data_IF_414816898180
#
_entry.id   IF_414816898180
#
_cell.length_a   1.000
_cell.length_b   1.000
_cell.length_c   1.000
_cell.angle_alpha   90.00
_cell.angle_beta   90.00
_cell.angle_gamma   90.00
#
_symmetry.space_group_name_H-M   'P 1'
#
loop_
_entity.id
_entity.type
_entity.pdbx_description
1 polymer ?
#
# COMPACT_ATOMS: atom_id res chain seq x y z
N UNK A 1 -4.64 -1.01 -12.46
CA UNK A 1 -4.52 -0.39 -11.58
C UNK A 1 -3.90 0.04 -10.83
N UNK A 2 -3.88 1.18 -10.39
CA UNK A 2 -3.43 2.25 -9.19
C UNK A 2 -3.70 1.70 -7.71
N UNK A 3 -2.77 1.77 -7.43
CA UNK A 3 -2.97 1.08 -5.61
C UNK A 3 -2.24 2.15 -4.63
N UNK A 4 -2.28 2.16 -3.48
CA UNK A 4 -1.45 2.48 -2.80
C UNK A 4 -2.07 1.82 -1.75
N UNK A 5 -0.36 1.06 -1.39
CA UNK A 5 -0.21 0.28 0.33
C UNK A 5 -0.35 1.38 1.40
N UNK A 6 -0.52 0.95 2.28
CA UNK A 6 0.36 1.70 3.96
C UNK A 6 1.22 0.77 3.94
N UNK A 7 2.03 1.30 4.72
CA UNK A 7 3.37 1.60 5.62
C UNK A 7 3.24 0.30 6.47
N UNK A 8 2.85 0.12 6.83
CA UNK A 8 2.28 -1.10 7.93
C UNK A 8 2.11 -2.59 6.94
N UNK A 9 1.66 -2.34 6.01
CA UNK A 9 1.52 -3.53 5.11
C UNK A 9 2.80 -4.19 4.17
N UNK A 10 3.91 -2.87 3.77
CA UNK A 10 5.12 -2.88 3.45
C UNK A 10 5.83 -4.03 4.72
N UNK A 11 5.71 -3.24 5.75
CA UNK A 11 6.52 -3.75 6.68
C UNK A 11 5.87 -5.41 7.48
N UNK A 12 4.69 -5.75 7.50
CA UNK A 12 4.24 -6.87 7.36
C UNK A 12 4.70 -7.68 6.75
N UNK A 13 4.90 -6.95 5.15
CA UNK A 13 5.18 -8.03 4.22
C UNK A 13 7.03 -8.29 3.95
N UNK A 14 7.50 -7.84 4.19
CA UNK A 14 8.81 -7.99 5.18
C UNK A 14 9.29 -8.36 6.22
N UNK A 15 8.78 -8.61 7.15
CA UNK A 15 8.97 -9.00 8.69
C UNK A 15 8.67 -10.60 8.72
N UNK A 16 7.26 -11.07 7.49
CA UNK A 16 6.92 -12.52 7.74
C UNK A 16 6.61 -12.69 6.67
N UNK A 17 6.57 -14.19 6.45
CA UNK A 17 5.64 -14.78 5.25
C UNK A 17 3.83 -14.78 5.95
N UNK A 18 3.25 -14.10 5.06
CA UNK A 18 1.60 -14.32 5.46
C UNK A 18 0.77 -13.34 4.28
N UNK A 19 -0.47 -12.83 4.73
CA UNK A 19 -0.90 -11.92 3.65
C UNK A 19 -0.35 -10.96 3.41
N UNK A 20 -0.16 -10.46 3.93
CA UNK A 20 0.82 -9.35 3.50
C UNK A 20 1.92 -9.61 2.50
N UNK A 21 2.52 -10.76 2.83
CA UNK A 21 4.01 -10.44 1.85
C UNK A 21 3.52 -11.38 0.43
N UNK A 22 2.31 -12.13 0.42
CA UNK A 22 1.39 -12.63 -0.64
C UNK A 22 0.53 -11.50 -1.43
N UNK A 23 0.07 -10.74 -0.43
CA UNK A 23 -0.60 -9.20 -1.25
C UNK A 23 0.61 -8.36 -2.33
N UNK A 24 1.39 -8.39 -1.39
CA UNK A 24 1.87 -7.84 -2.06
C UNK A 24 2.68 -7.83 -3.42
N UNK A 25 3.04 -9.43 -3.48
CA UNK A 25 3.81 -9.97 -4.44
C UNK A 25 2.42 -10.44 -5.77
N UNK A 26 1.34 -10.07 -5.27
CA UNK A 26 0.08 -10.13 -5.73
C UNK A 26 -0.89 -8.52 -6.40
N UNK A 27 -0.18 -7.40 -5.89
CA UNK A 27 0.15 -6.42 -6.60
C UNK A 27 1.05 -6.21 -7.77
N UNK A 28 2.26 -6.70 -7.22
CA UNK A 28 3.51 -6.55 -8.36
C UNK A 28 3.22 -6.68 -9.56
N UNK A 29 2.06 -8.10 -9.29
CA UNK A 29 2.14 -9.17 -10.47
C UNK A 29 0.89 -8.11 -11.44
N UNK A 30 -0.24 -7.59 -11.06
CA UNK A 30 -1.57 -7.44 -11.42
C UNK A 30 -2.30 -6.25 -11.13
N UNK A 31 -0.91 -5.29 -10.41
CA UNK A 31 -1.33 -3.52 -10.07
C UNK A 31 -0.35 -2.69 -10.21
N UNK A 32 -0.36 -1.45 -10.37
CA UNK A 32 0.71 -0.44 -9.98
C UNK A 32 0.75 -0.01 -8.71
N UNK A 33 1.68 -0.18 -8.22
CA UNK A 33 1.97 0.65 -6.82
C UNK A 33 2.39 1.43 -7.02
N UNK A 34 1.62 2.59 -6.48
CA UNK A 34 2.37 3.97 -5.82
C UNK A 34 2.82 4.41 -4.70
N UNK A 35 4.34 4.58 -4.38
CA UNK A 35 4.60 4.82 -2.85
C UNK A 35 5.09 6.09 -3.16
N UNK A 36 5.31 6.86 -1.72
CA UNK A 36 5.64 7.95 -1.43
C UNK A 36 6.85 8.08 -0.63
N UNK A 37 8.02 9.17 -1.00
CA UNK A 37 8.89 9.36 -0.10
C UNK A 37 8.76 9.24 1.16
N UNK A 38 7.61 9.96 1.65
CA UNK A 38 7.13 9.43 3.27
C UNK A 38 6.87 7.98 3.75
N UNK A 39 6.03 7.38 2.98
CA UNK A 39 5.79 5.84 2.99
C UNK A 39 7.11 4.98 3.29
N UNK A 40 8.37 5.33 2.35
CA UNK A 40 9.25 4.74 2.40
C UNK A 40 10.05 4.91 3.56
N UNK A 41 9.84 6.45 3.95
CA UNK A 41 10.44 6.73 5.12
C UNK A 41 10.34 5.71 6.43
N UNK A 42 9.21 5.96 6.72
CA UNK A 42 8.43 5.26 7.72
C UNK A 42 9.06 3.26 7.68
N UNK A 43 8.56 3.41 6.49
CA UNK A 43 9.06 1.49 6.47
C UNK A 43 10.49 1.12 6.70
N UNK A 44 11.38 1.83 6.16
CA UNK A 44 12.84 2.09 6.71
C UNK A 44 12.91 2.22 8.14
N UNK A 45 12.58 3.30 8.36
CA UNK A 45 12.38 3.88 10.16
C UNK A 45 11.80 2.34 11.07
N UNK A 46 10.71 1.94 10.46
CA UNK A 46 10.13 0.80 11.52
C UNK A 46 10.48 -0.84 11.41
N UNK A 47 11.05 -1.08 10.16
CA UNK A 47 12.45 -2.16 9.88
C UNK A 47 13.54 -1.63 10.68
N UNK A 48 14.28 -0.76 10.63
CA UNK A 48 15.32 -0.73 11.58
C UNK A 48 14.71 -0.80 13.16
N UNK A 49 14.16 -0.27 13.74
CA UNK A 49 13.41 0.37 15.34
C UNK A 49 12.40 -0.40 15.94
N UNK A 50 11.39 -1.08 14.98
CA UNK A 50 10.13 -2.02 15.51
C UNK A 50 10.58 -3.88 15.09
N UNK A 51 10.76 -4.11 14.20
CA UNK A 51 11.49 -4.78 13.31
C UNK A 51 12.86 -5.59 14.14
N UNK A 52 13.88 -4.58 13.91
CA UNK A 52 15.52 -5.09 14.66
C UNK A 52 15.77 -5.45 13.04
N UNK A 53 15.46 -5.28 12.23
CA UNK A 53 16.35 -5.54 10.69
C UNK A 53 17.99 -5.02 10.54
N UNK A 54 18.49 -5.52 10.36
CA UNK A 54 20.02 -4.96 9.85
C UNK A 54 19.72 -3.85 9.00
N UNK A 55 20.62 -2.79 9.07
CA UNK A 55 20.33 -1.89 8.16
C UNK A 55 20.71 -1.97 6.79
N UNK A 56 21.95 -2.80 6.21
CA UNK A 56 22.09 -3.37 4.73
C UNK A 56 20.56 -4.07 4.40
N UNK A 57 20.29 -4.97 5.59
CA UNK A 57 19.05 -5.63 4.54
C UNK A 57 17.63 -4.95 4.58
N UNK A 58 17.76 -3.99 5.74
CA UNK A 58 16.73 -2.73 5.35
C UNK A 58 17.08 -1.88 3.83
N UNK A 59 18.16 -1.43 3.89
CA UNK A 59 18.83 -1.03 2.57
C UNK A 59 18.26 -1.58 1.31
N UNK A 60 18.27 -2.67 1.38
CA UNK A 60 18.00 -3.64 0.07
C UNK A 60 16.64 -3.27 -0.41
N UNK A 61 15.73 -3.45 0.75
CA UNK A 61 14.49 -3.76 0.36
C UNK A 61 14.28 -2.37 -0.06
N UNK A 62 14.52 -1.57 0.92
CA UNK A 62 13.81 0.38 0.05
C UNK A 62 14.27 0.28 -1.38
N UNK A 63 15.72 -0.11 -1.63
CA UNK A 63 16.68 -0.29 -2.96
C UNK A 63 15.46 -0.96 -3.74
N UNK A 64 15.09 -2.14 -3.55
CA UNK A 64 13.81 -2.95 -4.07
C UNK A 64 12.06 -2.17 -4.29
N UNK A 65 11.93 -1.80 -2.87
CA UNK A 65 10.46 -0.75 -3.31
C UNK A 65 10.74 0.48 -4.95
N UNK A 66 11.63 0.95 -4.61
CA UNK A 66 11.75 1.82 -5.63
C UNK A 66 12.06 1.33 -7.06
N UNK A 67 12.65 0.79 -7.41
CA UNK A 67 12.50 -0.32 -8.37
C UNK A 67 11.30 -0.85 -9.29
N UNK A 68 10.77 -1.63 -7.85
CA UNK A 68 9.31 -1.90 -8.24
C UNK A 68 7.67 -1.22 -8.05
N UNK A 69 7.88 -0.34 -7.42
CA UNK A 69 7.01 1.11 -7.35
C UNK A 69 7.51 2.18 -7.86
N UNK A 70 5.95 2.82 -8.00
CA UNK A 70 6.04 4.23 -8.95
C UNK A 70 6.37 5.03 -7.96
N UNK A 71 7.18 6.00 -7.60
CA UNK A 71 7.63 6.40 -6.63
C UNK A 71 6.75 7.89 -6.61
N UNK A 72 6.12 8.63 -5.73
CA UNK A 72 5.33 10.13 -6.05
C UNK A 72 5.30 11.08 -5.33
N UNK A 73 5.44 11.87 -5.52
CA UNK A 73 4.78 12.87 -4.74
C UNK A 73 3.60 13.89 -4.46
N UNK A 74 2.96 14.61 -3.65
CA UNK A 74 1.49 14.65 -3.43
C UNK A 74 1.51 15.52 -2.65
N UNK A 75 0.37 16.82 -2.92
CA UNK A 75 0.03 18.10 -1.97
C UNK A 75 -0.87 17.26 -1.06
N UNK A 76 -0.09 18.05 0.42
CA UNK A 76 -0.77 17.85 1.27
C UNK A 76 -2.64 18.21 1.40
N UNK A 77 -3.60 17.20 1.94
CA UNK A 77 -4.11 17.70 2.19
C UNK A 77 -4.67 19.40 3.06
N UNK A 78 -5.97 19.81 2.57
CA UNK A 78 -5.99 21.55 3.03
C UNK A 78 -6.78 21.55 4.47
N UNK A 79 -6.91 19.97 4.61
CA UNK A 79 -7.57 20.14 6.06
C UNK A 79 -7.60 18.82 6.58
N UNK A 80 -7.12 18.78 7.71
CA UNK A 80 -6.81 17.45 8.83
C UNK A 80 -8.21 16.36 8.29
N UNK A 81 -8.03 15.32 7.99
CA UNK A 81 -9.34 14.42 7.58
C UNK A 81 -9.21 13.01 8.79
N UNK A 82 -7.78 12.34 9.09
CA UNK A 82 -7.35 11.26 10.14
C UNK A 82 -7.20 12.21 11.43
N UNK A 83 -6.37 11.40 12.27
CA UNK A 83 -6.82 11.54 13.90
C UNK A 83 -4.87 11.30 13.24
N UNK A 84 -4.66 10.43 13.08
CA UNK A 84 -3.43 10.62 12.61
C UNK A 84 -2.53 11.41 11.81
N UNK A 85 -2.03 12.12 11.63
CA UNK A 85 -1.19 12.91 10.34
C UNK A 85 -0.66 12.48 9.67
N UNK A 86 -0.09 10.81 9.56
CA UNK A 86 0.53 9.92 8.53
C UNK A 86 -0.28 9.37 7.84
N UNK A 87 -1.53 9.13 8.41
CA UNK A 87 -2.74 8.95 7.77
C UNK A 87 -3.23 9.41 6.73
N UNK A 88 -3.04 10.84 6.41
CA UNK A 88 -3.41 12.27 5.64
C UNK A 88 -2.77 12.07 4.93
N UNK A 89 -1.20 11.90 4.92
CA UNK A 89 0.18 11.25 3.76
C UNK A 89 -1.09 10.45 2.84
N UNK A 90 -1.29 9.23 3.28
CA UNK A 90 -1.55 7.83 2.27
C UNK A 90 -3.14 8.31 1.79
N UNK A 91 -3.71 9.08 2.47
CA UNK A 91 -5.19 9.64 1.37
C UNK A 91 -4.73 10.77 0.45
N UNK A 92 -3.81 11.61 0.76
CA UNK A 92 -2.75 12.39 -0.03
C UNK A 92 -2.75 12.12 -1.49
N UNK A 93 -1.61 10.91 -1.01
CA UNK A 93 -0.87 10.34 -1.80
C UNK A 93 -1.94 9.43 -2.93
N UNK A 94 -3.03 8.88 -2.52
CA UNK A 94 -3.70 8.64 -3.61
C UNK A 94 -4.72 9.36 -4.12
N UNK A 95 -5.09 10.23 -3.18
CA UNK A 95 -6.02 11.24 -3.81
C UNK A 95 -5.47 11.85 -5.35
N UNK A 96 -3.92 12.54 -5.32
CA UNK A 96 -3.08 13.51 -6.05
C UNK A 96 -2.63 12.58 -7.20
N UNK A 97 -2.89 11.69 -7.11
CA UNK A 97 -2.24 10.48 -8.00
C UNK A 97 -3.27 9.56 -8.75
N UNK A 98 -4.58 10.00 -7.98
CA UNK A 98 -5.98 8.98 -8.74
C UNK A 98 -5.73 7.47 -8.64
N UNK A 99 -5.47 6.82 -7.37
CA UNK A 99 -5.42 5.63 -6.78
C UNK A 99 -7.00 5.26 -7.04
N UNK A 100 -6.98 4.00 -7.56
CA UNK A 100 -7.98 2.95 -7.78
C UNK A 100 -8.28 2.65 -6.42
N UNK A 101 -7.71 2.31 -5.22
CA UNK A 101 -7.47 1.63 -4.33
C UNK A 101 -6.19 2.02 -3.16
N UNK A 102 -7.25 2.46 -1.63
CA UNK A 102 -6.14 2.33 -0.72
C UNK A 102 -6.02 1.22 0.36
N UNK A 103 -5.17 0.50 0.09
CA UNK A 103 -5.12 -0.66 0.96
C UNK A 103 -4.53 -0.56 2.39
N UNK A 104 -5.26 -1.12 3.51
CA UNK A 104 -4.55 -0.28 4.79
C UNK A 104 -5.13 -1.60 5.76
N UNK A 105 -4.30 -1.67 7.02
CA UNK A 105 -4.60 -2.67 8.16
C UNK A 105 -5.09 -1.61 9.29
N UNK A 106 -5.25 -0.57 9.27
CA UNK A 106 -5.35 0.83 9.71
C UNK A 106 -7.07 0.87 10.18
N UNK A 107 -7.39 0.52 11.32
CA UNK A 107 -8.98 0.38 11.88
C UNK A 107 -9.43 2.23 11.22
N UNK A 108 -8.78 2.61 11.70
CA UNK A 108 -9.12 4.31 11.50
C UNK A 108 -9.04 4.69 10.39
N UNK A 109 -8.43 4.42 9.28
CA UNK A 109 -8.92 4.34 7.97
C UNK A 109 -9.72 3.66 7.39
N UNK A 110 -9.52 2.62 7.33
CA UNK A 110 -11.15 1.51 7.05
C UNK A 110 -12.41 2.17 7.44
N UNK A 111 -12.54 2.76 8.73
CA UNK A 111 -13.80 3.23 9.03
C UNK A 111 -14.33 3.99 7.93
N UNK A 112 -13.63 5.29 7.27
CA UNK A 112 -13.85 5.93 6.43
C UNK A 112 -14.50 5.38 5.27
N UNK A 113 -14.14 4.13 4.54
CA UNK A 113 -14.64 2.92 3.49
C UNK A 113 -13.90 4.00 2.19
N UNK A 114 -13.91 5.09 2.30
CA UNK A 114 -13.38 5.66 1.00
C UNK A 114 -13.25 7.01 1.11
N UNK A 115 -12.30 7.64 0.73
CA UNK A 115 -11.71 8.92 0.59
C UNK A 115 -12.07 9.54 -1.01
N UNK A 116 -13.11 10.17 -0.79
CA UNK A 116 -13.53 11.15 -2.44
C UNK A 116 -14.38 10.16 -3.01
N UNK A 117 -13.44 8.84 -4.32
CA UNK A 117 -14.15 7.63 -5.19
C UNK A 117 -13.25 6.84 -4.91
N UNK A 118 -11.95 6.96 -4.08
CA UNK A 118 -11.32 6.17 -3.74
C UNK A 118 -11.43 4.93 -2.96
N UNK A 119 -12.04 3.46 -2.90
CA UNK A 119 -12.31 2.65 -1.69
C UNK A 119 -10.97 2.50 -1.24
N UNK A 120 -11.33 2.84 0.64
CA UNK A 120 -10.37 1.87 1.76
C UNK A 120 -10.99 0.71 2.17
N UNK A 121 -9.76 -0.49 1.63
CA UNK A 121 -10.33 -1.45 1.87
C UNK A 121 -9.03 -2.18 2.65
N UNK A 122 -9.21 -3.80 3.01
CA UNK A 122 -8.25 -4.50 3.96
C UNK A 122 -7.58 -5.27 3.28
N UNK A 123 -6.59 -5.98 3.30
CA UNK A 123 -5.40 -6.81 2.17
C UNK A 123 -6.52 -8.13 1.84
N UNK A 124 -7.53 -8.57 3.17
CA UNK A 124 -8.14 -9.72 2.57
C UNK A 124 -9.34 -9.60 1.60
N UNK A 125 -10.15 -8.27 1.76
CA UNK A 125 -10.68 -7.57 0.47
C UNK A 125 -10.10 -7.49 -0.72
N UNK A 126 -8.76 -6.78 -0.93
CA UNK A 126 -8.09 -6.47 -1.86
C UNK A 126 -8.06 -7.88 -2.84
N UNK A 127 -7.43 -8.67 -1.98
CA UNK A 127 -7.15 -9.63 -2.17
C UNK A 127 -7.96 -10.52 -3.33
N UNK A 128 -9.37 -10.87 -2.98
CA UNK A 128 -10.75 -11.83 -3.35
C UNK A 128 -11.19 -10.46 -4.44
N UNK A 129 -10.82 -9.28 -4.49
CA UNK A 129 -10.94 -8.30 -5.31
C UNK A 129 -10.54 -8.58 -6.94
N UNK A 130 -8.93 -8.92 -6.57
CA UNK A 130 -8.48 -9.62 -7.77
C UNK A 130 -8.38 -10.80 -8.35
N UNK A 131 -8.46 -11.81 -7.22
CA UNK A 131 -8.69 -13.04 -7.82
C UNK A 131 -9.85 -13.15 -8.44
N UNK A 132 -10.83 -12.84 -7.89
CA UNK A 132 -12.06 -12.77 -9.02
C UNK A 132 -12.50 -12.40 -10.13
N UNK A 133 -11.25 -11.14 -10.44
CA UNK A 133 -11.12 -10.44 -11.67
C UNK A 133 -9.99 -11.51 -12.67
N UNK A 134 -8.92 -12.07 -11.77
CA UNK A 134 -8.30 -13.20 -12.69
C UNK A 134 -9.25 -14.63 -13.67
N UNK A 135 -10.37 -14.93 -12.36
CA UNK A 135 -10.87 -16.11 -12.51
C UNK A 135 -12.02 -15.78 -14.02
N UNK A 136 -12.52 -14.59 -14.17
CA UNK A 136 -13.55 -14.22 -14.92
C UNK A 136 -13.01 -13.93 -16.38
N UNK A 137 -11.46 -13.61 -16.33
CA UNK A 137 -11.01 -13.45 -17.53
C UNK A 137 -10.51 -14.86 -18.46
N UNK A 138 -10.49 -15.58 -17.16
CA UNK A 138 -9.99 -17.14 -18.27
C UNK A 138 -11.49 -17.99 -18.72
N UNK A 139 -12.99 -17.86 -18.04
CA UNK A 139 -13.78 -18.20 -19.01
C UNK A 139 -14.77 -17.36 -20.17
N UNK A 140 -13.68 -16.50 -21.07
CA UNK A 140 -14.13 -16.26 -22.23
C UNK A 140 -13.17 -16.53 -23.02
N UNK A 141 -12.46 -17.64 -23.26
CA UNK A 141 -12.00 -18.56 -24.29
C UNK A 141 -12.12 -20.15 -24.59
N UNK A 142 -13.55 -20.32 -24.27
CA UNK A 142 -13.76 -21.45 -24.55
C UNK A 142 -15.33 -21.25 -25.42
#
# INVERSE_FOLDING_TARGET
MKVVLDSNIYIAAFSSRGLCSSLFELCLDSTTILISEHIISEVSKNLIKKIKLPADKTNDIIIYLREQCIVKGYKKLSEKVCRDADDDNILALACDNRADYIITGDKDLLVLKKFDLIPIIDPREFWIIIKSKEGNSKNTMN
#
